data_IF_353723678574
#
_entry.id   IF_353723678574
#
_cell.length_a   1.000
_cell.length_b   1.000
_cell.length_c   1.000
_cell.angle_alpha   90.00
_cell.angle_beta   90.00
_cell.angle_gamma   90.00
#
_symmetry.space_group_name_H-M   'P 1'
#
loop_
_entity.id
_entity.type
_entity.pdbx_description
1 polymer ?
#
# COMPACT_ATOMS: atom_id res chain seq x y z
N UNK A 1 -36.07 -22.04 12.25
CA UNK A 1 -35.59 -20.46 11.83
C UNK A 1 -34.53 -20.10 13.13
N UNK A 2 -33.00 -20.44 12.81
CA UNK A 2 -32.49 -20.30 14.08
C UNK A 2 -31.25 -18.89 13.70
N UNK A 3 -31.66 -17.89 14.63
CA UNK A 3 -30.64 -16.61 14.55
C UNK A 3 -29.45 -16.84 14.92
N UNK A 4 -28.48 -16.76 14.13
CA UNK A 4 -27.58 -16.77 14.07
C UNK A 4 -27.16 -15.54 14.67
N UNK A 5 -26.30 -14.93 16.01
CA UNK A 5 -26.31 -14.50 16.86
C UNK A 5 -24.44 -14.25 16.23
N UNK A 6 -23.75 -13.36 15.47
CA UNK A 6 -22.70 -13.13 14.99
C UNK A 6 -22.02 -12.38 16.37
N UNK A 7 -21.05 -12.84 16.80
CA UNK A 7 -20.71 -12.54 18.35
C UNK A 7 -19.12 -11.41 17.73
N UNK A 8 -19.36 -10.39 18.09
CA UNK A 8 -18.63 -9.43 18.06
C UNK A 8 -16.73 -9.66 18.33
N UNK A 9 -16.49 -9.41 16.63
CA UNK A 9 -14.79 -9.86 16.36
C UNK A 9 -13.64 -9.53 17.48
N UNK A 10 -13.29 -10.29 18.12
CA UNK A 10 -12.61 -10.18 18.97
C UNK A 10 -11.05 -9.21 19.30
N UNK A 11 -11.06 -8.83 20.46
CA UNK A 11 -10.58 -7.78 20.75
C UNK A 11 -8.69 -8.81 20.52
N UNK A 12 -8.04 -8.38 19.53
CA UNK A 12 -6.54 -7.81 19.82
C UNK A 12 -5.61 -6.86 18.48
N UNK A 13 -5.90 -5.78 18.43
CA UNK A 13 -5.25 -4.98 17.57
C UNK A 13 -3.66 -4.89 17.98
N UNK A 14 -3.18 -6.08 17.61
CA UNK A 14 -1.84 -6.28 17.69
C UNK A 14 -1.14 -4.87 16.80
N UNK A 15 -1.01 -4.40 17.38
CA UNK A 15 0.15 -3.38 16.30
C UNK A 15 1.37 -4.09 16.34
N UNK A 16 1.81 -4.18 14.65
CA UNK A 16 2.73 -4.42 13.55
C UNK A 16 4.17 -3.78 14.57
N UNK A 17 4.65 -4.69 14.92
CA UNK A 17 6.23 -4.43 15.63
C UNK A 17 7.07 -3.61 14.24
N UNK A 18 7.44 -2.33 15.09
CA UNK A 18 8.28 -1.73 13.80
C UNK A 18 9.29 -2.13 12.60
N UNK A 19 9.86 -3.53 13.09
CA UNK A 19 10.29 -4.18 12.77
C UNK A 19 9.85 -5.35 11.30
N UNK A 20 8.21 -5.46 11.86
CA UNK A 20 7.46 -6.13 10.99
C UNK A 20 6.91 -4.83 10.09
N UNK A 21 6.92 -3.54 10.18
CA UNK A 21 6.33 -3.06 9.37
C UNK A 21 7.48 -2.32 8.56
N UNK A 22 8.55 -2.38 8.52
CA UNK A 22 9.68 -2.32 7.52
C UNK A 22 10.08 -3.20 6.55
N UNK A 23 9.66 -4.64 7.12
CA UNK A 23 9.97 -6.12 6.75
C UNK A 23 8.22 -5.99 5.72
N UNK A 24 7.30 -5.44 5.74
CA UNK A 24 6.02 -5.20 4.46
C UNK A 24 6.45 -4.66 3.77
N UNK A 25 6.37 -3.90 4.32
CA UNK A 25 6.80 -2.00 3.38
C UNK A 25 8.04 -2.34 2.04
N UNK A 26 8.98 -3.18 2.49
CA UNK A 26 10.28 -3.75 1.01
C UNK A 26 9.14 -4.67 0.66
N UNK A 27 8.73 -5.77 1.27
CA UNK A 27 8.47 -7.03 0.48
C UNK A 27 7.42 -5.66 -0.40
N UNK A 28 6.38 -5.37 -0.33
CA UNK A 28 5.33 -4.66 -1.19
C UNK A 28 6.18 -3.52 -2.01
N UNK A 29 7.07 -2.87 -1.72
CA UNK A 29 8.36 -2.27 -2.84
C UNK A 29 8.41 -3.09 -3.94
N UNK A 30 8.89 -4.28 -3.07
CA UNK A 30 9.63 -5.43 -4.15
C UNK A 30 8.80 -5.98 -5.09
N UNK A 31 7.66 -6.35 -4.67
CA UNK A 31 6.37 -6.43 -5.53
C UNK A 31 6.04 -5.22 -6.69
N UNK A 32 5.83 -4.31 -6.38
CA UNK A 32 6.03 -3.13 -7.27
C UNK A 32 6.80 -2.85 -8.06
N UNK A 33 7.94 -2.97 -8.07
CA UNK A 33 8.99 -3.06 -8.54
C UNK A 33 9.10 -4.14 -9.83
N UNK A 34 8.83 -5.53 -9.36
CA UNK A 34 9.16 -6.44 -10.52
C UNK A 34 7.83 -6.63 -11.13
N UNK A 35 6.49 -5.92 -11.29
CA UNK A 35 5.32 -5.79 -11.68
C UNK A 35 4.59 -6.97 -11.30
N UNK A 36 4.77 -7.65 -10.07
CA UNK A 36 3.74 -8.37 -9.37
C UNK A 36 2.62 -7.58 -8.59
N UNK A 37 2.46 -6.71 -8.59
CA UNK A 37 1.18 -6.28 -8.01
C UNK A 37 0.86 -4.85 -8.33
N UNK A 38 -0.04 -4.31 -8.47
CA UNK A 38 -0.52 -2.98 -8.79
C UNK A 38 -0.58 -1.67 -7.91
N UNK A 39 -0.72 -0.70 -8.10
CA UNK A 39 -0.30 0.33 -7.31
C UNK A 39 -1.30 0.74 -6.05
N UNK A 40 -2.92 -0.09 -7.00
CA UNK A 40 -4.03 0.16 -6.19
C UNK A 40 -3.68 -1.17 -5.06
N UNK A 41 -3.76 -1.92 -5.49
CA UNK A 41 -3.38 -3.15 -4.75
C UNK A 41 -2.21 -3.16 -3.88
N UNK A 42 -1.33 -2.36 -3.65
CA UNK A 42 -0.54 -2.17 -2.76
C UNK A 42 -0.71 -1.26 -1.72
N UNK A 43 -1.64 -0.54 -2.02
CA UNK A 43 -2.05 1.05 -1.36
C UNK A 43 -2.91 0.45 -0.56
N UNK A 44 -4.28 -0.36 -1.02
CA UNK A 44 -5.15 -1.31 0.03
C UNK A 44 -4.20 -2.23 0.59
N UNK A 45 -3.31 -2.63 0.52
CA UNK A 45 -2.76 -3.81 1.54
C UNK A 45 -1.83 -3.34 2.44
N UNK A 46 -1.22 -2.41 2.26
CA UNK A 46 -0.75 -1.14 3.44
C UNK A 46 -1.46 -0.40 4.11
N UNK A 47 -2.79 0.29 3.78
CA UNK A 47 -3.53 0.44 4.10
C UNK A 47 -4.23 -0.60 5.21
N UNK A 48 -4.41 -1.69 5.32
CA UNK A 48 -5.21 -2.63 6.15
C UNK A 48 -4.54 -3.36 6.76
N UNK A 49 -2.98 -3.49 6.27
CA UNK A 49 -2.18 -4.42 7.11
C UNK A 49 -1.42 -3.12 8.16
N UNK A 50 -0.36 -2.13 7.45
CA UNK A 50 0.39 -1.40 8.56
C UNK A 50 -0.69 -0.36 9.54
N UNK A 51 -1.40 -0.12 8.45
CA UNK A 51 -2.20 1.34 9.80
C UNK A 51 -3.47 0.56 10.20
N UNK A 52 -4.10 -0.59 9.48
CA UNK A 52 -5.41 -1.15 10.23
C UNK A 52 -6.05 -0.06 10.10
N UNK A 53 -6.14 0.58 8.79
CA UNK A 53 -7.20 1.70 8.97
C UNK A 53 -8.57 1.53 7.59
N UNK A 54 -9.95 1.66 8.46
CA UNK A 54 -10.81 1.63 7.25
C UNK A 54 -10.39 3.16 6.03
N UNK A 55 -11.11 2.73 4.91
CA UNK A 55 -11.15 3.52 3.88
C UNK A 55 -11.12 5.34 4.26
N UNK A 56 -12.01 5.50 4.59
CA UNK A 56 -13.07 6.62 5.26
C UNK A 56 -11.82 7.89 5.82
N UNK A 57 -11.22 7.02 7.17
CA UNK A 57 -10.06 7.29 8.13
C UNK A 57 -8.99 7.80 7.01
N UNK A 58 -8.97 6.83 6.73
CA UNK A 58 -7.27 6.85 5.72
C UNK A 58 -7.50 7.98 4.63
N UNK A 59 -8.69 8.26 4.18
CA UNK A 59 -8.50 9.52 3.11
C UNK A 59 -9.07 10.72 3.54
N UNK A 60 -8.83 10.82 4.56
CA UNK A 60 -9.05 12.08 5.90
C UNK A 60 -7.88 12.15 5.95
N UNK A 61 -7.17 11.58 6.38
CA UNK A 61 -5.16 11.59 6.98
C UNK A 61 -4.25 12.44 6.05
N UNK A 62 -4.86 11.38 4.69
CA UNK A 62 -4.09 11.55 3.54
C UNK A 62 -4.48 12.64 2.60
N UNK A 63 -6.05 13.22 3.41
CA UNK A 63 -6.34 14.63 2.57
C UNK A 63 -7.01 14.70 0.85
N UNK A 64 -7.45 13.20 1.24
CA UNK A 64 -8.55 12.95 -0.59
C UNK A 64 -9.52 12.70 0.01
N UNK A 65 -10.38 12.55 -1.19
CA UNK A 65 -11.77 12.42 -1.20
C UNK A 65 -12.12 10.93 -0.95
N UNK A 66 -12.74 10.30 -0.37
CA UNK A 66 -12.99 8.55 -0.06
C UNK A 66 -13.81 7.67 -1.74
N UNK A 67 -13.83 8.49 -2.60
CA UNK A 67 -14.39 7.91 -3.57
C UNK A 67 -12.59 7.59 -4.22
N UNK A 68 -11.75 8.68 -4.34
CA UNK A 68 -10.39 8.99 -5.20
C UNK A 68 -9.40 7.87 -4.70
N UNK A 69 -9.64 7.81 -3.27
CA UNK A 69 -8.95 6.83 -2.72
C UNK A 69 -9.21 5.31 -3.03
N UNK A 70 -11.18 5.11 -2.95
CA UNK A 70 -11.44 3.79 -3.47
C UNK A 70 -11.23 3.80 -5.17
N UNK A 71 -11.23 4.49 -6.11
CA UNK A 71 -10.93 4.32 -7.51
C UNK A 71 -9.79 4.08 -7.58
N UNK A 72 -8.63 4.72 -6.75
CA UNK A 72 -7.05 4.40 -6.55
C UNK A 72 -6.78 2.74 -6.23
N UNK A 73 -7.31 2.14 -5.27
CA UNK A 73 -7.47 1.09 -4.70
C UNK A 73 -7.35 -0.17 -5.30
N UNK A 74 -8.69 0.20 -5.94
CA UNK A 74 -9.02 -0.61 -7.20
C UNK A 74 -8.64 -0.46 -8.90
N UNK A 75 -7.63 0.28 -8.94
CA UNK A 75 -6.69 0.83 -10.25
C UNK A 75 -7.50 1.40 -11.38
N UNK A 76 -8.56 2.44 -11.09
CA UNK A 76 -9.73 2.55 -11.56
C UNK A 76 -9.20 4.13 -11.75
N UNK A 77 -9.19 4.97 -12.69
CA UNK A 77 -8.97 6.41 -12.80
C UNK A 77 -7.42 6.49 -13.41
N UNK A 78 -7.32 7.76 -13.92
CA UNK A 78 -5.70 8.48 -14.09
C UNK A 78 -5.84 9.45 -13.13
N UNK A 79 -4.74 9.56 -12.27
CA UNK A 79 -4.62 10.17 -11.42
C UNK A 79 -3.19 10.85 -11.40
N UNK A 80 -3.15 12.06 -10.53
CA UNK A 80 -1.84 12.78 -10.77
C UNK A 80 -0.71 12.13 -10.43
N UNK A 81 0.50 12.36 -10.50
CA UNK A 81 1.18 11.74 -9.61
C UNK A 81 1.69 12.59 -8.41
N UNK A 82 1.11 13.93 -7.70
CA UNK A 82 1.04 14.71 -6.87
C UNK A 82 0.45 13.86 -6.21
N UNK A 83 -1.07 13.29 -6.62
CA UNK A 83 -1.96 12.23 -5.41
C UNK A 83 -1.82 11.10 -5.04
N UNK A 84 -1.06 10.54 -6.17
CA UNK A 84 -0.07 9.31 -6.25
C UNK A 84 0.48 9.16 -4.78
N UNK A 85 1.59 10.30 -4.87
CA UNK A 85 2.39 10.65 -3.88
C UNK A 85 1.82 11.08 -2.26
N UNK A 86 1.02 12.16 -2.68
CA UNK A 86 -0.21 12.30 -1.51
C UNK A 86 -0.65 10.86 -0.59
N UNK A 87 -1.15 10.03 -1.12
CA UNK A 87 -1.76 8.73 -0.76
C UNK A 87 -0.21 7.47 -0.17
N UNK A 88 1.00 7.54 -1.16
CA UNK A 88 1.98 7.19 -0.56
C UNK A 88 2.43 7.64 0.81
N UNK A 89 2.75 8.54 0.74
CA UNK A 89 3.49 9.33 1.98
C UNK A 89 3.45 8.59 3.35
N UNK A 90 2.69 8.68 3.98
CA UNK A 90 2.17 7.41 5.20
C UNK A 90 3.36 6.36 4.93
N UNK A 91 3.63 6.02 4.19
CA UNK A 91 4.37 4.60 4.15
C UNK A 91 5.97 4.69 3.66
N UNK A 92 6.04 6.13 3.33
CA UNK A 92 7.50 6.52 3.31
C UNK A 92 7.68 6.14 1.76
N UNK A 93 6.71 5.89 0.78
CA UNK A 93 6.74 5.62 -0.75
C UNK A 93 6.55 6.88 -1.48
N UNK A 94 7.06 6.92 -2.97
CA UNK A 94 6.86 7.86 -3.93
C UNK A 94 6.65 7.00 -5.03
N UNK A 95 6.39 7.40 -6.09
CA UNK A 95 6.16 7.14 -7.50
C UNK A 95 7.39 7.67 -8.17
N UNK A 96 8.37 6.81 -8.67
CA UNK A 96 9.49 7.20 -9.56
C UNK A 96 9.90 6.21 -10.87
N UNK A 97 11.05 6.75 -11.65
CA UNK A 97 11.09 5.98 -12.83
C UNK A 97 11.87 5.05 -12.97
N UNK A 98 11.87 3.77 -12.91
CA UNK A 98 12.47 2.51 -13.17
C UNK A 98 12.43 1.51 -14.90
N UNK A 99 13.55 1.04 -14.59
CA UNK A 99 13.92 0.14 -15.86
C UNK A 99 12.85 -0.72 -15.58
N UNK A 100 11.93 -0.99 -16.98
CA UNK A 100 10.78 -1.65 -17.78
C UNK A 100 11.18 -3.09 -17.67
N UNK A 101 12.31 -2.90 -18.09
CA UNK A 101 13.65 -4.15 -18.37
C UNK A 101 13.32 -4.77 -17.05
N UNK A 102 13.43 -6.32 -16.64
CA UNK A 102 13.52 -6.75 -15.15
C UNK A 102 14.65 -7.37 -15.08
N UNK A 103 15.93 -7.57 -16.01
CA UNK A 103 17.49 -8.16 -15.95
C UNK A 103 17.86 -6.11 -15.84
N UNK A 104 17.56 -5.21 -16.05
CA UNK A 104 18.46 -3.82 -16.20
C UNK A 104 18.01 -3.49 -14.80
N UNK A 105 17.04 -3.68 -14.68
CA UNK A 105 16.37 -3.39 -13.18
C UNK A 105 16.77 -4.00 -11.55
N UNK A 106 17.14 -5.28 -11.90
CA UNK A 106 18.25 -6.12 -11.42
C UNK A 106 19.55 -5.61 -11.34
N UNK A 107 20.03 -5.50 -12.73
CA UNK A 107 21.33 -4.76 -12.30
C UNK A 107 21.55 -3.68 -11.73
N UNK A 108 20.89 -2.33 -11.76
CA UNK A 108 20.55 -1.38 -11.37
C UNK A 108 20.38 -1.48 -9.96
N UNK A 109 19.71 -2.02 -9.29
CA UNK A 109 19.63 -2.61 -7.78
C UNK A 109 20.91 -3.69 -7.30
N UNK A 110 21.64 -4.18 -7.36
CA UNK A 110 22.59 -4.72 -7.52
C UNK A 110 24.10 -4.20 -7.30
N UNK A 111 24.02 -2.84 -8.05
CA UNK A 111 25.13 -2.05 -8.38
C UNK A 111 25.64 -1.28 -6.98
N UNK A 112 24.78 -1.36 -6.33
CA UNK A 112 24.86 -0.81 -5.01
C UNK A 112 24.68 -1.25 -3.86
N UNK A 113 26.14 -2.14 -3.39
CA UNK A 113 26.97 -2.91 -2.71
C UNK A 113 28.38 -2.98 -2.58
N UNK A 114 28.79 -1.61 -2.68
CA UNK A 114 31.21 -1.73 -2.26
C UNK A 114 30.63 -1.35 -0.82
#
# INVERSE_FOLDING_TARGET
MEEIKQARASKSKKTLDIYQRATVRDEIARKLLLNEMSLGQALKYLRLHLLAMKQERYAEIVKVSRKTLSDLENDKGNYSIDIINQVLRPFELQLGVVPMNKTLLRQVLNEQAV
#
